data_IF_901531286448
#
_entry.id   IF_901531286448
#
_cell.length_a   1.000
_cell.length_b   1.000
_cell.length_c   1.000
_cell.angle_alpha   90.00
_cell.angle_beta   90.00
_cell.angle_gamma   90.00
#
_symmetry.space_group_name_H-M   'P 1'
#
loop_
_entity.id
_entity.type
_entity.pdbx_description
1 polymer ?
#
# COMPACT_ATOMS: atom_id res chain seq x y z
N UNK A 1 -3.85 23.04 7.88
CA UNK A 1 -3.03 22.47 6.69
C UNK A 1 -0.81 22.43 7.15
N UNK A 2 -1.15 23.31 6.83
CA UNK A 2 0.52 23.09 6.94
C UNK A 2 1.55 22.60 7.82
N UNK A 3 1.21 22.70 8.95
CA UNK A 3 1.83 21.90 10.57
C UNK A 3 1.54 20.28 10.64
N UNK A 4 0.42 20.10 9.35
CA UNK A 4 0.41 18.44 9.36
C UNK A 4 1.01 17.94 7.97
N UNK A 5 1.23 18.70 7.04
CA UNK A 5 1.83 18.69 5.83
C UNK A 5 3.48 18.51 5.97
N UNK A 6 3.77 18.91 7.11
CA UNK A 6 5.68 19.09 7.46
C UNK A 6 5.15 17.78 8.42
N UNK A 7 4.70 17.49 9.30
CA UNK A 7 4.76 16.48 10.43
C UNK A 7 4.70 15.12 9.53
N UNK A 8 6.29 14.50 9.41
CA UNK A 8 6.32 13.22 9.19
C UNK A 8 7.88 12.87 9.56
N UNK A 9 7.71 11.43 10.10
CA UNK A 9 7.04 10.19 9.80
C UNK A 9 5.67 10.73 11.28
N UNK A 10 4.09 10.21 10.61
CA UNK A 10 3.31 10.15 11.59
C UNK A 10 2.79 8.91 11.61
N UNK A 11 2.82 8.08 12.83
CA UNK A 11 2.28 6.54 13.55
C UNK A 11 0.66 6.96 13.98
N UNK A 12 0.45 5.37 13.69
CA UNK A 12 -1.07 5.17 14.11
C UNK A 12 -1.22 5.90 15.78
N UNK A 13 0.15 5.51 16.54
CA UNK A 13 0.10 5.68 18.07
C UNK A 13 -0.81 5.15 18.72
N UNK A 14 -1.81 6.17 19.58
CA UNK A 14 -3.47 5.19 20.51
C UNK A 14 -4.57 5.41 20.15
N UNK A 15 -4.50 5.76 18.36
CA UNK A 15 -5.50 6.18 17.68
C UNK A 15 -6.34 5.08 17.14
N UNK A 16 -7.60 4.37 18.09
CA UNK A 16 -7.91 3.20 17.93
C UNK A 16 -9.68 3.30 18.05
N UNK A 17 -9.91 2.15 17.46
CA UNK A 17 -11.44 1.97 17.78
C UNK A 17 -11.70 0.83 17.52
N UNK A 18 -12.69 0.29 17.67
CA UNK A 18 -13.22 -1.43 18.12
C UNK A 18 -14.57 -1.37 17.05
N UNK A 19 -14.24 -2.50 16.04
CA UNK A 19 -15.08 -2.98 14.93
C UNK A 19 -15.82 -4.38 14.81
N UNK A 20 -16.71 -4.72 14.41
CA UNK A 20 -17.04 -5.81 14.30
C UNK A 20 -16.27 -6.76 13.45
N UNK A 21 -15.60 -7.97 14.02
CA UNK A 21 -15.15 -8.66 12.93
C UNK A 21 -15.71 -9.02 11.70
N UNK A 22 -15.02 -9.20 10.47
CA UNK A 22 -16.05 -9.11 9.08
C UNK A 22 -16.82 -10.68 9.04
N UNK A 23 -15.46 -11.55 9.69
CA UNK A 23 -16.40 -13.09 9.50
C UNK A 23 -16.75 -13.45 11.01
N UNK A 24 -17.78 -12.66 11.58
CA UNK A 24 -19.01 -13.22 12.43
C UNK A 24 -19.41 -14.32 12.08
N UNK A 25 -20.11 -13.95 10.82
CA UNK A 25 -21.19 -14.45 10.41
C UNK A 25 -20.63 -16.24 10.90
N UNK A 26 -19.64 -16.62 10.31
CA UNK A 26 -18.74 -17.89 10.02
C UNK A 26 -17.94 -18.64 11.38
N UNK A 27 -17.93 -17.76 12.43
CA UNK A 27 -17.51 -18.26 13.73
C UNK A 27 -18.27 -17.86 14.85
N UNK A 28 -19.14 -18.98 14.59
CA UNK A 28 -20.43 -19.53 15.52
C UNK A 28 -20.20 -19.37 16.86
N UNK A 29 -18.77 -19.09 17.42
CA UNK A 29 -18.11 -18.99 18.48
C UNK A 29 -17.74 -17.65 18.87
N UNK A 30 -17.85 -16.80 18.19
CA UNK A 30 -17.26 -15.22 18.03
C UNK A 30 -18.05 -14.33 17.57
N UNK A 31 -19.47 -14.45 17.53
CA UNK A 31 -20.71 -13.52 17.53
C UNK A 31 -20.75 -12.31 17.44
N UNK A 32 -19.80 -12.28 18.73
CA UNK A 32 -19.54 -10.71 19.38
C UNK A 32 -18.29 -10.14 19.59
N UNK A 33 -17.35 -11.16 18.69
CA UNK A 33 -16.03 -10.86 18.68
C UNK A 33 -15.86 -8.99 17.91
N UNK A 34 -15.24 -8.20 19.04
CA UNK A 34 -14.61 -6.83 18.12
C UNK A 34 -13.47 -7.25 18.38
N UNK A 35 -12.64 -6.60 16.83
CA UNK A 35 -11.58 -5.93 17.06
C UNK A 35 -11.12 -4.72 17.18
N UNK A 36 -10.17 -4.30 17.91
CA UNK A 36 -9.53 -2.98 17.90
C UNK A 36 -8.34 -2.85 16.96
N UNK A 37 -8.86 -1.57 15.82
CA UNK A 37 -7.98 -1.38 14.73
C UNK A 37 -8.29 0.17 14.54
N UNK A 38 -6.77 0.61 14.11
CA UNK A 38 -6.72 2.13 13.94
C UNK A 38 -7.95 2.87 13.27
N UNK A 39 -7.95 3.68 13.90
CA UNK A 39 -9.16 4.78 13.25
C UNK A 39 -8.59 5.36 11.64
N UNK A 40 -9.72 5.50 10.78
CA UNK A 40 -8.96 6.68 9.77
C UNK A 40 -8.63 7.70 9.72
N UNK A 41 -7.54 7.81 8.99
CA UNK A 41 -7.14 9.35 9.42
C UNK A 41 -7.99 10.80 8.83
N UNK A 42 -8.40 10.80 9.73
CA UNK A 42 -9.62 12.47 9.53
C UNK A 42 -9.50 13.20 10.52
N UNK A 43 -8.44 14.16 10.40
CA UNK A 43 -7.76 15.03 11.22
C UNK A 43 -8.97 16.29 11.15
N UNK A 44 -8.69 17.11 12.21
CA UNK A 44 -10.06 17.89 12.49
C UNK A 44 -9.78 19.59 11.96
N UNK A 45 -8.11 19.64 10.89
CA UNK A 45 -8.12 20.60 10.24
C UNK A 45 -9.11 20.52 9.25
N UNK A 46 -9.19 19.55 8.72
CA UNK A 46 -10.29 19.87 7.48
C UNK A 46 -12.06 20.21 7.68
N UNK A 47 -12.21 20.50 8.75
CA UNK A 47 -13.46 20.76 9.28
C UNK A 47 -14.22 19.54 10.17
N UNK A 48 -15.52 19.88 10.47
CA UNK A 48 -16.17 19.54 11.46
C UNK A 48 -16.89 17.83 11.24
N UNK A 49 -17.09 18.18 9.70
CA UNK A 49 -17.55 16.66 8.87
C UNK A 49 -16.23 15.98 8.13
N UNK A 50 -15.01 16.19 8.62
CA UNK A 50 -13.56 15.88 8.35
C UNK A 50 -13.28 15.48 6.86
N UNK A 51 -12.24 14.83 6.57
CA UNK A 51 -11.17 15.45 5.65
C UNK A 51 -12.38 14.49 4.14
N UNK A 52 -13.21 13.57 4.55
CA UNK A 52 -14.01 12.91 3.65
C UNK A 52 -15.18 14.24 3.26
N UNK A 53 -15.50 14.88 3.84
CA UNK A 53 -16.39 16.16 3.76
C UNK A 53 -15.82 17.35 3.27
N UNK A 54 -14.82 17.29 3.08
CA UNK A 54 -13.73 18.40 2.61
C UNK A 54 -13.35 18.14 1.41
N UNK A 55 -13.26 16.68 1.10
CA UNK A 55 -12.59 16.11 -0.13
C UNK A 55 -14.01 15.62 -1.39
N UNK A 56 -15.05 16.81 -1.48
CA UNK A 56 -15.84 16.12 -2.14
C UNK A 56 -17.42 16.22 -1.43
N UNK A 57 -17.12 16.38 -0.47
CA UNK A 57 -18.69 15.98 -0.01
C UNK A 57 -19.24 14.37 0.37
N UNK A 58 -17.94 13.56 1.31
CA UNK A 58 -18.57 12.07 0.64
C UNK A 58 -18.77 11.54 -0.50
N UNK A 59 -18.14 12.32 -1.91
CA UNK A 59 -18.60 11.97 -3.21
C UNK A 59 -20.11 12.58 -3.48
N UNK A 60 -20.75 13.07 -2.77
CA UNK A 60 -21.58 13.83 -3.62
C UNK A 60 -21.50 14.71 -4.61
N UNK A 61 -19.80 15.42 -4.47
CA UNK A 61 -19.35 16.25 -5.58
C UNK A 61 -17.78 15.80 -6.30
N UNK A 62 -17.61 15.57 -7.44
CA UNK A 62 -15.98 15.73 -7.32
C UNK A 62 -15.25 16.35 -6.50
N UNK A 63 -14.27 16.29 -6.18
CA UNK A 63 -12.99 17.10 -5.76
C UNK A 63 -12.54 17.85 -6.53
N UNK A 64 -12.17 19.29 -6.41
CA UNK A 64 -11.76 20.01 -6.74
C UNK A 64 -10.05 20.13 -6.80
N UNK A 65 -8.66 20.05 -7.97
CA UNK A 65 -7.22 19.84 -7.99
C UNK A 65 -7.09 20.51 -6.91
N UNK A 66 -7.42 21.76 -6.40
CA UNK A 66 -6.92 22.08 -5.36
C UNK A 66 -7.08 21.60 -3.40
N UNK A 67 -8.69 21.06 -3.68
CA UNK A 67 -8.88 20.02 -2.38
C UNK A 67 -7.66 19.40 -2.39
N UNK A 68 -7.53 18.21 -3.41
CA UNK A 68 -6.62 17.32 -3.52
C UNK A 68 -5.40 17.82 -3.39
N UNK A 69 -4.66 18.86 -3.40
CA UNK A 69 -3.51 19.49 -3.28
C UNK A 69 -3.42 19.77 -2.08
N UNK A 70 -4.55 19.73 -1.40
CA UNK A 70 -4.45 19.68 0.39
C UNK A 70 -4.09 18.41 1.14
N UNK A 71 -3.80 17.32 0.34
CA UNK A 71 -3.69 15.97 1.05
C UNK A 71 -2.27 16.10 0.27
N UNK A 72 -1.37 14.98 1.81
CA UNK A 72 -0.32 14.68 1.53
C UNK A 72 0.90 15.70 2.11
N UNK A 73 2.05 15.23 2.99
CA UNK A 73 3.32 15.58 3.49
C UNK A 73 4.58 15.38 2.75
N UNK A 74 5.30 16.26 3.07
CA UNK A 74 6.13 15.99 2.80
C UNK A 74 7.52 15.89 4.14
N UNK A 75 8.82 15.28 3.75
CA UNK A 75 9.29 15.29 4.51
C UNK A 75 10.20 16.42 4.92
N UNK A 76 11.54 16.49 5.77
CA UNK A 76 12.13 17.73 6.06
C UNK A 76 12.74 18.02 5.02
N UNK A 77 13.40 17.58 3.97
CA UNK A 77 14.03 17.81 2.87
C UNK A 77 12.85 18.33 1.68
N UNK A 78 11.46 18.07 2.29
CA UNK A 78 10.52 18.91 1.26
C UNK A 78 10.33 18.45 -0.30
N UNK A 79 11.15 16.75 0.07
CA UNK A 79 10.05 15.75 -0.66
C UNK A 79 8.88 15.24 -0.58
N UNK A 80 7.86 14.79 -1.80
CA UNK A 80 6.77 13.97 -1.40
C UNK A 80 6.99 12.54 -0.67
N UNK A 81 6.32 12.80 0.18
CA UNK A 81 6.24 11.44 1.13
C UNK A 81 5.59 10.35 0.43
N UNK A 82 5.60 8.99 0.77
CA UNK A 82 5.30 7.88 -0.09
C UNK A 82 4.58 6.64 1.37
N UNK A 83 3.76 6.68 1.29
CA UNK A 83 3.39 5.84 2.33
C UNK A 83 2.99 4.20 1.53
N UNK A 84 3.55 3.03 2.04
CA UNK A 84 3.45 1.99 1.46
C UNK A 84 3.02 0.77 2.89
N UNK A 85 1.95 0.43 2.28
CA UNK A 85 0.77 -1.05 2.81
C UNK A 85 1.21 -2.25 2.01
N UNK A 86 1.52 -2.95 3.24
CA UNK A 86 1.76 -4.78 2.09
C UNK A 86 0.89 -5.31 3.43
N UNK A 87 0.22 -6.45 2.35
CA UNK A 87 -0.84 -6.92 3.51
C UNK A 87 0.05 -8.53 3.36
N UNK A 88 0.66 -9.31 4.37
CA UNK A 88 0.96 -10.12 4.36
C UNK A 88 0.12 -11.40 5.02
N UNK A 89 0.05 -12.34 4.65
CA UNK A 89 -0.69 -13.74 4.91
C UNK A 89 0.45 -14.88 5.17
N UNK A 90 1.05 -15.16 6.00
CA UNK A 90 2.20 -16.27 6.29
C UNK A 90 3.13 -16.58 5.37
N UNK A 91 3.43 -14.75 5.12
CA UNK A 91 4.57 -15.23 3.84
C UNK A 91 6.24 -14.88 4.01
N UNK A 92 6.60 -15.94 4.19
CA UNK A 92 8.20 -16.29 4.37
C UNK A 92 8.82 -14.85 3.53
N UNK A 93 8.21 -14.07 2.08
CA UNK A 93 9.03 -13.32 1.92
C UNK A 93 9.02 -11.69 2.30
N UNK A 94 7.84 -11.27 2.81
CA UNK A 94 7.60 -10.34 3.38
C UNK A 94 8.61 -9.57 4.16
N UNK A 95 9.68 -10.23 4.82
CA UNK A 95 10.90 -8.90 5.58
C UNK A 95 12.00 -9.03 4.09
N UNK A 96 11.75 -9.76 2.95
CA UNK A 96 12.79 -9.35 1.63
C UNK A 96 12.42 -8.24 1.46
N UNK A 97 11.12 -8.36 0.92
CA UNK A 97 10.22 -7.12 0.49
C UNK A 97 10.83 -5.92 1.03
N UNK A 98 10.53 -5.84 2.53
CA UNK A 98 10.68 -4.75 3.20
C UNK A 98 12.05 -4.15 3.42
N UNK A 99 12.89 -5.24 2.94
CA UNK A 99 14.73 -4.87 2.92
C UNK A 99 15.01 -4.03 1.69
N UNK A 100 14.49 -4.54 0.63
CA UNK A 100 14.20 -4.53 -1.09
C UNK A 100 13.37 -2.98 -1.03
N UNK A 101 12.74 -2.73 -0.55
CA UNK A 101 11.67 -1.15 -0.44
C UNK A 101 12.42 -0.22 -0.15
N UNK A 102 13.07 -0.60 1.13
CA UNK A 102 14.35 0.70 1.76
C UNK A 102 15.78 0.51 1.11
N UNK A 103 16.02 -0.28 1.27
CA UNK A 103 17.45 -0.31 0.87
C UNK A 103 17.64 0.13 -0.71
N UNK A 104 16.62 -0.28 -1.65
CA UNK A 104 16.89 0.17 -3.13
C UNK A 104 15.83 1.67 -3.26
N UNK A 105 15.79 2.20 -2.37
CA UNK A 105 15.08 3.28 -2.34
C UNK A 105 16.24 4.56 -2.59
N UNK A 106 16.00 5.94 -3.56
CA UNK A 106 17.03 6.55 -3.81
C UNK A 106 16.56 7.93 -2.59
N UNK A 107 15.43 7.78 -2.21
CA UNK A 107 15.27 8.32 -1.19
C UNK A 107 14.53 7.84 0.36
N UNK A 108 15.08 6.94 1.41
CA UNK A 108 14.30 5.92 1.72
C UNK A 108 14.19 6.77 3.22
N UNK A 109 14.34 8.22 3.73
CA UNK A 109 13.70 8.90 4.37
C UNK A 109 12.25 9.86 4.09
N UNK A 110 11.91 9.22 2.97
CA UNK A 110 10.22 9.52 2.49
C UNK A 110 9.36 8.62 2.96
N UNK A 111 10.00 7.56 2.86
CA UNK A 111 9.14 6.43 2.88
C UNK A 111 8.44 6.25 4.24
N UNK A 112 7.28 6.10 4.18
CA UNK A 112 6.56 5.36 5.83
C UNK A 112 5.59 4.09 5.36
N UNK A 113 6.20 2.64 6.15
CA UNK A 113 5.86 1.83 6.00
C UNK A 113 4.76 0.97 6.95
N UNK A 114 3.57 0.21 6.59
CA UNK A 114 2.73 -0.09 7.39
C UNK A 114 2.59 -1.37 6.52
N UNK A 115 2.80 -2.50 7.30
CA UNK A 115 2.62 -4.14 7.20
C UNK A 115 1.01 -4.89 8.26
N UNK A 116 0.31 -5.07 7.48
CA UNK A 116 -0.64 -5.96 8.27
C UNK A 116 -0.10 -7.02 8.07
N UNK A 117 0.04 -8.05 9.27
CA UNK A 117 0.98 -9.18 9.47
C UNK A 117 0.18 -10.71 10.03
N UNK A 118 -0.44 -11.13 9.12
CA UNK A 118 -1.37 -12.07 9.47
C UNK A 118 -0.48 -13.30 9.81
N UNK A 119 -0.66 -13.59 11.02
CA UNK A 119 0.46 -14.65 11.71
C UNK A 119 -0.10 -16.03 11.94
N UNK A 120 0.63 -16.89 12.13
CA UNK A 120 0.49 -18.00 13.32
C UNK A 120 1.85 -18.29 13.99
N UNK A 121 1.82 -19.08 15.21
CA UNK A 121 3.08 -18.81 16.24
C UNK A 121 4.06 -19.76 15.67
N UNK A 122 4.10 -20.33 14.75
CA UNK A 122 5.65 -20.84 14.31
C UNK A 122 5.88 -20.17 13.13
N UNK A 123 5.49 -18.69 12.64
CA UNK A 123 5.81 -18.12 11.08
C UNK A 123 6.69 -17.11 11.42
N UNK A 124 7.48 -17.00 10.51
CA UNK A 124 8.44 -15.74 10.56
C UNK A 124 7.59 -14.20 10.15
N UNK A 125 8.05 -13.75 11.55
CA UNK A 125 7.39 -12.35 10.90
C UNK A 125 8.01 -11.03 10.28
N UNK A 126 7.23 -10.22 9.53
CA UNK A 126 7.79 -9.57 9.00
C UNK A 126 8.78 -8.39 9.26
N UNK A 127 8.36 -8.01 10.71
CA UNK A 127 9.24 -7.30 11.30
C UNK A 127 10.47 -7.96 11.86
N UNK A 128 10.52 -8.91 11.92
CA UNK A 128 11.95 -9.84 12.09
C UNK A 128 13.15 -10.02 11.05
N UNK A 129 14.24 -9.34 11.41
CA UNK A 129 15.15 -8.74 10.83
C UNK A 129 16.00 -10.11 10.54
N UNK A 130 16.93 -10.64 9.40
CA UNK A 130 17.68 -12.10 8.99
C UNK A 130 18.40 -12.37 9.93
N UNK A 131 19.08 -11.03 10.38
CA UNK A 131 20.34 -10.79 11.39
C UNK A 131 20.23 -10.16 12.59
N UNK A 132 20.40 -10.09 14.15
CA UNK A 132 20.22 -9.46 15.09
C UNK A 132 20.92 -7.87 14.86
N UNK A 133 20.09 -6.87 14.97
CA UNK A 133 20.53 -5.65 15.00
C UNK A 133 21.55 -5.45 15.56
N UNK A 134 22.37 -5.63 16.41
CA UNK A 134 23.52 -5.85 16.79
C UNK A 134 24.50 -6.12 16.09
N UNK A 135 24.60 -7.15 15.59
CA UNK A 135 25.11 -7.50 14.22
C UNK A 135 25.62 -6.82 12.94
N UNK A 136 24.20 -7.21 12.38
CA UNK A 136 24.47 -6.05 11.05
C UNK A 136 23.20 -4.68 11.13
N UNK A 137 23.86 -3.70 11.81
CA UNK A 137 22.30 -2.38 12.26
C UNK A 137 22.27 -1.70 10.84
N UNK A 138 22.53 -2.46 9.50
CA UNK A 138 22.45 -1.63 8.14
C UNK A 138 21.58 -2.49 7.30
N UNK A 139 20.87 -3.29 7.82
CA UNK A 139 19.87 -4.07 7.75
C UNK A 139 18.13 -2.94 7.71
N UNK A 140 17.53 -2.89 6.28
CA UNK A 140 16.99 -2.11 6.56
C UNK A 140 15.41 -1.60 7.77
N UNK A 141 15.35 -3.27 8.37
CA UNK A 141 14.16 -3.21 9.60
C UNK A 141 15.17 -2.64 11.01
N UNK A 142 16.11 -2.45 10.37
CA UNK A 142 17.66 -1.66 12.17
C UNK A 142 17.32 -0.44 11.60
N UNK A 143 17.89 -0.17 10.18
CA UNK A 143 18.11 1.48 10.00
C UNK A 143 17.12 2.60 9.73
N UNK A 144 15.48 1.83 9.58
CA UNK A 144 14.75 2.51 9.30
C UNK A 144 13.55 1.81 10.15
N UNK A 145 13.53 1.37 11.00
CA UNK A 145 12.53 0.79 12.06
C UNK A 145 11.95 2.15 12.34
N UNK A 146 12.08 2.81 12.65
CA UNK A 146 11.21 4.69 13.10
C UNK A 146 10.33 5.22 11.78
N UNK A 147 10.63 4.69 10.78
CA UNK A 147 9.69 4.66 9.56
C UNK A 147 8.24 3.38 9.14
N UNK A 148 8.84 2.08 9.99
CA UNK A 148 7.62 1.31 9.83
C UNK A 148 6.37 1.10 11.28
N UNK A 149 5.81 0.47 10.49
CA UNK A 149 4.28 0.08 11.68
C UNK A 149 4.14 -1.20 11.08
N UNK A 150 3.94 -2.15 12.40
CA UNK A 150 3.38 -3.20 11.50
C UNK A 150 2.09 -3.76 12.91
N UNK A 151 1.00 -4.25 12.23
CA UNK A 151 -0.08 -4.00 12.86
C UNK A 151 -0.35 -5.82 12.77
N UNK A 152 0.02 -6.68 14.35
CA UNK A 152 0.16 -8.41 13.81
C UNK A 152 -1.26 -8.52 14.27
N UNK A 153 -1.66 -9.38 12.92
CA UNK A 153 -3.32 -9.91 13.13
C UNK A 153 -3.12 -11.92 13.39
N UNK A 154 -4.06 -12.19 14.18
CA UNK A 154 -3.66 -13.78 14.20
C UNK A 154 -4.39 -14.56 13.44
N UNK A 155 -3.90 -15.16 12.05
CA UNK A 155 -3.98 -16.02 11.03
C UNK A 155 -5.12 -16.41 11.06
N UNK A 156 -5.89 -17.17 11.94
CA UNK A 156 -7.38 -17.85 12.18
C UNK A 156 -8.37 -16.42 12.01
N UNK A 157 -8.20 -15.27 12.10
CA UNK A 157 -8.57 -14.31 11.75
C UNK A 157 -8.53 -13.88 10.33
N UNK A 158 -7.65 -14.38 9.54
CA UNK A 158 -7.70 -13.70 7.55
C UNK A 158 -9.26 -14.37 7.54
N UNK A 159 -9.19 -13.41 6.68
CA UNK A 159 -10.98 -13.31 5.85
C UNK A 159 -10.48 -13.12 4.36
N UNK A 160 -9.24 -12.95 4.29
CA UNK A 160 -8.72 -12.31 2.75
C UNK A 160 -8.03 -11.00 2.69
N UNK A 161 -7.06 -10.95 1.53
CA UNK A 161 -6.44 -9.68 1.49
C UNK A 161 -7.37 -8.55 1.41
N UNK A 162 -8.65 -8.28 1.15
CA UNK A 162 -9.28 -7.39 0.84
C UNK A 162 -9.62 -6.73 2.77
N UNK A 163 -9.60 -7.76 3.40
CA UNK A 163 -10.14 -7.24 5.40
C UNK A 163 -8.54 -6.52 5.72
N UNK A 164 -7.05 -7.04 4.99
CA UNK A 164 -5.65 -6.81 5.65
C UNK A 164 -5.72 -5.58 4.81
N UNK A 165 -6.09 -5.19 3.80
CA UNK A 165 -5.66 -4.10 3.19
C UNK A 165 -6.99 -2.73 3.38
N UNK A 166 -7.65 -2.91 3.83
CA UNK A 166 -8.99 -2.43 4.90
C UNK A 166 -8.02 -1.59 6.15
N UNK A 167 -7.24 -2.50 7.00
CA UNK A 167 -6.77 -2.79 8.18
C UNK A 167 -5.48 -1.77 7.33
N UNK A 168 -4.92 -2.09 6.59
CA UNK A 168 -3.67 -1.37 6.33
C UNK A 168 -4.07 0.35 5.75
N UNK A 169 -5.21 0.49 5.40
CA UNK A 169 -5.81 1.83 4.70
C UNK A 169 -6.10 2.84 5.83
N UNK A 170 -6.49 2.38 7.05
CA UNK A 170 -6.39 2.81 8.74
C UNK A 170 -5.23 2.82 9.18
N UNK A 171 -3.92 2.49 8.41
CA UNK A 171 -3.23 2.89 9.43
C UNK A 171 -2.02 4.39 8.06
N UNK A 172 -3.03 4.61 7.21
CA UNK A 172 -2.86 5.58 6.40
C UNK A 172 -2.80 7.38 7.48
N UNK A 173 -1.52 7.95 7.73
CA UNK A 173 -1.66 9.40 8.12
C UNK A 173 -1.13 10.87 7.16
N UNK A 174 -1.61 10.31 6.40
CA UNK A 174 -1.56 11.88 5.41
C UNK A 174 -0.40 12.04 4.62
N UNK A 175 0.33 10.98 4.21
CA UNK A 175 1.63 10.91 3.21
C UNK A 175 1.27 11.04 1.89
N UNK A 176 1.90 11.92 1.04
CA UNK A 176 1.48 12.43 -0.35
C UNK A 176 1.03 11.31 -1.30
N UNK A 177 1.92 10.20 -1.38
CA UNK A 177 1.31 9.00 -1.99
C UNK A 177 0.82 7.90 -1.51
N UNK A 178 0.36 7.17 -2.09
CA UNK A 178 0.14 6.18 -1.38
C UNK A 178 0.27 4.83 -2.07
N UNK A 179 1.14 4.00 -1.10
CA UNK A 179 1.54 2.35 -2.43
C UNK A 179 0.88 1.60 -1.73
N UNK A 180 0.54 0.43 -2.87
CA UNK A 180 0.38 -0.68 -2.17
C UNK A 180 0.68 -1.69 -2.74
N UNK A 181 1.50 -3.20 -2.00
CA UNK A 181 2.37 -3.90 -2.96
C UNK A 181 2.07 -5.02 -1.92
N UNK A 182 1.93 -6.74 -2.92
CA UNK A 182 1.99 -7.35 -1.94
C UNK A 182 3.57 -8.23 -1.30
N UNK A 183 2.80 -8.94 -0.22
CA UNK A 183 4.64 -9.10 0.31
C UNK A 183 5.55 -10.00 -0.19
N UNK A 184 5.75 -10.17 -0.99
CA UNK A 184 6.54 -10.89 -2.14
C UNK A 184 6.72 -10.31 -3.30
N UNK A 185 7.98 -9.19 -3.37
CA UNK A 185 7.72 -8.07 -4.10
C UNK A 185 9.06 -7.92 -4.17
N UNK A 186 10.00 -7.58 -4.80
CA UNK A 186 11.43 -7.43 -5.47
C UNK A 186 11.08 -5.54 -6.17
N UNK A 187 12.16 -4.59 -5.44
CA UNK A 187 11.92 -3.33 -6.16
C UNK A 187 13.09 -3.23 -6.77
N UNK A 188 13.06 -2.58 -7.81
CA UNK A 188 14.67 -1.98 -8.89
C UNK A 188 14.97 -0.99 -7.77
N UNK A 189 16.08 -1.01 -8.12
CA UNK A 189 17.51 0.54 -7.78
C UNK A 189 16.48 2.19 -7.93
N UNK A 190 16.37 3.16 -7.07
CA UNK A 190 15.69 4.07 -7.54
C UNK A 190 14.33 4.00 -7.66
N UNK A 191 13.35 3.12 -7.14
CA UNK A 191 12.63 2.62 -7.64
C UNK A 191 11.57 4.15 -7.05
N UNK A 192 11.42 4.78 -6.03
CA UNK A 192 10.86 5.46 -5.73
C UNK A 192 10.80 7.12 -6.65
N UNK A 193 11.84 7.38 -6.59
CA UNK A 193 12.05 8.42 -7.55
C UNK A 193 11.23 7.86 -8.97
N UNK A 194 12.10 6.84 -9.43
CA UNK A 194 11.12 6.92 -10.61
C UNK A 194 9.75 6.44 -10.84
N UNK A 195 8.88 5.80 -9.93
CA UNK A 195 7.55 5.47 -9.85
C UNK A 195 6.91 6.67 -9.62
N UNK A 196 7.60 7.99 -9.16
CA UNK A 196 7.07 9.55 -8.88
C UNK A 196 7.07 10.22 -9.83
N UNK A 197 8.37 9.65 -10.41
CA UNK A 197 8.37 10.65 -11.84
C UNK A 197 7.49 9.85 -12.84
N UNK A 198 7.03 8.43 -13.23
CA UNK A 198 6.32 8.39 -13.72
C UNK A 198 4.53 8.81 -13.61
N UNK A 199 4.40 8.54 -12.50
CA UNK A 199 2.99 9.30 -11.96
C UNK A 199 2.81 10.75 -12.36
N UNK A 200 3.85 11.50 -11.91
CA UNK A 200 3.68 13.01 -12.73
C UNK A 200 3.98 13.29 -14.00
N UNK A 201 3.81 11.78 -14.78
CA UNK A 201 4.17 12.32 -16.09
C UNK A 201 2.79 11.67 -16.68
N UNK A 202 1.73 11.32 -16.49
CA UNK A 202 0.46 11.13 -16.14
C UNK A 202 -0.38 12.45 -16.60
N UNK A 203 0.21 13.34 -15.66
CA UNK A 203 -0.68 14.74 -15.86
C UNK A 203 -1.87 14.82 -15.27
N UNK A 204 -2.26 14.07 -14.25
CA UNK A 204 -3.75 13.89 -14.15
C UNK A 204 -3.63 13.29 -12.32
N UNK A 205 -4.12 14.67 -11.24
CA UNK A 205 -3.22 14.35 -9.74
C UNK A 205 -4.84 13.09 -9.09
N UNK A 206 -5.92 12.56 -10.19
CA UNK A 206 -6.41 11.28 -9.83
C UNK A 206 -5.96 9.88 -10.30
N UNK A 207 -4.44 9.91 -11.03
CA UNK A 207 -4.38 8.97 -11.78
C UNK A 207 -4.00 7.94 -10.48
N UNK A 208 -4.17 6.69 -11.02
CA UNK A 208 -3.65 5.37 -10.13
C UNK A 208 -3.09 4.45 -11.43
N UNK A 209 -1.52 4.68 -10.98
CA UNK A 209 -0.66 3.98 -11.65
C UNK A 209 -0.30 2.45 -11.40
N UNK A 210 -0.73 1.58 -11.93
CA UNK A 210 -0.98 0.10 -11.59
C UNK A 210 -0.68 -0.98 -12.37
N UNK A 211 -0.39 -2.29 -12.51
CA UNK A 211 0.02 -3.10 -13.48
C UNK A 211 -0.04 -4.13 -12.49
N UNK A 212 -0.18 -5.54 -12.72
CA UNK A 212 0.54 -6.93 -12.36
C UNK A 212 1.81 -7.21 -12.46
N UNK A 213 2.75 -7.53 -11.19
CA UNK A 213 3.65 -7.58 -11.11
C UNK A 213 4.39 -8.05 -11.89
N UNK A 214 5.64 -8.12 -12.93
CA UNK A 214 6.05 -8.86 -13.92
C UNK A 214 7.16 -10.28 -12.84
N UNK A 215 7.37 -11.11 -13.46
CA UNK A 215 8.31 -12.40 -13.28
C UNK A 215 9.39 -11.63 -12.28
N UNK A 216 10.44 -12.51 -10.94
CA UNK A 216 11.68 -11.77 -11.24
C UNK A 216 12.46 -12.53 -11.76
N UNK A 217 12.36 -12.83 -12.99
CA UNK A 217 13.06 -13.96 -13.54
C UNK A 217 14.01 -13.06 -14.40
N UNK A 218 15.13 -12.33 -14.71
CA UNK A 218 15.69 -11.47 -15.73
C UNK A 218 15.02 -10.20 -15.92
N UNK A 219 14.27 -10.09 -14.44
CA UNK A 219 13.80 -8.52 -14.11
C UNK A 219 14.94 -7.54 -13.68
N UNK A 220 15.72 -8.25 -12.59
CA UNK A 220 16.85 -7.12 -11.88
C UNK A 220 17.91 -7.90 -12.41
N UNK A 221 19.22 -6.74 -12.33
CA UNK A 221 20.03 -7.26 -11.94
C UNK A 221 20.79 -7.62 -10.85
N UNK A 222 21.51 -8.84 -10.57
CA UNK A 222 21.50 -9.24 -9.02
C UNK A 222 22.67 -8.67 -8.08
N UNK A 223 23.34 -7.64 -8.77
CA UNK A 223 24.50 -6.92 -8.15
C UNK A 223 24.05 -5.41 -8.18
N UNK A 224 23.90 -5.35 -9.36
CA UNK A 224 22.93 -3.84 -9.68
C UNK A 224 22.06 -3.10 -9.19
N UNK A 225 20.87 -3.79 -9.18
CA UNK A 225 19.38 -3.87 -8.61
C UNK A 225 18.75 -3.02 -9.88
N UNK A 226 19.53 -2.85 -10.79
CA UNK A 226 18.73 -1.81 -12.03
C UNK A 226 17.92 -2.91 -13.01
N UNK A 227 16.77 -2.15 -13.27
CA UNK A 227 15.58 -2.63 -14.01
C UNK A 227 16.39 -3.66 -15.32
N UNK A 228 16.38 -4.66 -15.95
CA UNK A 228 16.71 -5.55 -17.00
C UNK A 228 15.22 -5.45 -17.64
N UNK A 229 13.87 -6.07 -17.37
CA UNK A 229 13.03 -5.89 -18.08
C UNK A 229 12.37 -4.53 -18.11
N UNK A 230 12.19 -4.56 -19.97
CA UNK A 230 11.27 -3.46 -20.20
C UNK A 230 10.13 -3.47 -21.19
N UNK A 231 9.38 -4.77 -20.33
CA UNK A 231 8.07 -5.09 -20.94
C UNK A 231 7.10 -4.39 -20.29
N UNK A 232 5.45 -4.66 -20.45
CA UNK A 232 4.70 -4.50 -19.65
C UNK A 232 3.73 -5.36 -19.62
N UNK A 233 3.06 -5.84 -18.68
CA UNK A 233 1.64 -6.33 -18.79
C UNK A 233 0.66 -5.41 -18.82
N UNK A 234 -0.71 -5.95 -19.04
CA UNK A 234 -2.01 -4.96 -19.38
C UNK A 234 -2.69 -6.50 -18.53
N UNK A 235 -3.76 -5.61 -17.90
CA UNK A 235 -4.74 -6.34 -17.08
C UNK A 235 -5.98 -5.62 -18.53
N UNK A 236 -6.54 -6.63 -19.00
CA UNK A 236 -7.45 -6.92 -19.92
C UNK A 236 -8.01 -8.24 -20.59
N UNK A 237 -7.93 -9.30 -19.72
CA UNK A 237 -8.75 -10.55 -19.97
C UNK A 237 -9.72 -10.45 -19.20
N UNK A 238 -10.71 -10.86 -19.00
CA UNK A 238 -11.59 -11.03 -17.52
C UNK A 238 -12.48 -12.21 -17.90
N UNK A 239 -12.83 -12.95 -17.20
CA UNK A 239 -13.61 -14.52 -16.65
C UNK A 239 -14.08 -14.84 -15.48
N UNK A 240 -14.92 -15.29 -15.54
CA UNK A 240 -15.17 -15.53 -13.72
C UNK A 240 -14.89 -17.23 -13.41
N UNK A 241 -13.85 -16.97 -12.32
CA UNK A 241 -13.23 -18.04 -11.54
C UNK A 241 -14.50 -18.74 -10.71
N UNK A 242 -14.15 -20.12 -10.50
CA UNK A 242 -14.74 -20.98 -9.84
C UNK A 242 -16.34 -21.35 -10.00
N UNK A 243 -17.14 -21.60 -9.18
CA UNK A 243 -18.04 -22.77 -9.64
C UNK A 243 -19.38 -22.11 -8.81
N UNK A 244 -20.61 -22.07 -9.20
CA UNK A 244 -21.76 -22.53 -8.11
C UNK A 244 -21.42 -20.56 -7.66
N UNK A 245 -21.95 -20.60 -6.29
CA UNK A 245 -22.01 -19.50 -5.73
C UNK A 245 -20.86 -18.64 -5.50
N UNK A 246 -19.83 -19.54 -5.51
CA UNK A 246 -18.44 -18.83 -4.95
C UNK A 246 -17.84 -18.54 -6.45
N UNK A 247 -18.35 -18.75 -7.52
CA UNK A 247 -18.19 -18.31 -8.64
C UNK A 247 -17.53 -16.04 -8.84
N UNK A 248 -16.48 -16.02 -9.18
CA UNK A 248 -15.80 -14.32 -9.18
C UNK A 248 -15.58 -14.10 -10.12
N UNK A 249 -15.40 -12.65 -10.27
CA UNK A 249 -14.48 -11.94 -11.74
C UNK A 249 -13.11 -12.37 -11.62
N UNK A 250 -12.47 -12.61 -12.03
CA UNK A 250 -10.67 -12.62 -12.05
C UNK A 250 -10.57 -12.29 -13.84
N UNK A 251 -9.27 -11.35 -12.95
CA UNK A 251 -8.85 -10.10 -14.15
C UNK A 251 -7.38 -10.65 -14.58
N UNK A 252 -6.91 -11.12 -15.29
CA UNK A 252 -5.57 -11.76 -16.25
C UNK A 252 -5.02 -10.88 -17.31
N UNK A 253 -3.88 -10.70 -17.38
CA UNK A 253 -3.02 -9.85 -18.03
C UNK A 253 -2.73 -10.23 -19.11
N UNK A 254 -2.32 -9.78 -20.77
CA UNK A 254 -1.99 -10.09 -21.59
C UNK A 254 -0.58 -10.49 -21.27
N UNK A 255 0.12 -11.55 -21.81
CA UNK A 255 1.81 -11.67 -22.77
C UNK A 255 2.43 -9.96 -22.55
N UNK A 256 3.42 -9.98 -21.63
CA UNK A 256 4.13 -9.26 -21.62
C UNK A 256 4.49 -8.54 -22.39
N UNK A 257 4.07 -7.04 -23.36
CA UNK A 257 4.79 -6.63 -24.74
C UNK A 257 5.79 -5.25 -24.40
N UNK A 258 6.67 -4.71 -25.41
CA UNK A 258 7.22 -3.53 -25.04
C UNK A 258 5.82 -2.39 -25.35
N UNK A 259 6.04 -1.30 -24.73
CA UNK A 259 5.15 -0.28 -24.52
C UNK A 259 5.00 0.49 -25.80
N UNK A 260 3.74 0.80 -26.72
CA UNK A 260 3.88 1.41 -27.64
C UNK A 260 4.28 2.71 -27.47
N UNK A 261 3.66 2.76 -26.68
CA UNK A 261 3.29 4.65 -25.97
C UNK A 261 4.77 4.91 -25.10
N UNK A 262 5.61 6.05 -25.19
CA UNK A 262 6.60 6.45 -24.41
C UNK A 262 6.60 7.54 -23.58
N UNK A 263 6.86 8.19 -22.43
CA UNK A 263 7.03 9.18 -22.11
C UNK A 263 5.80 9.49 -20.97
N UNK A 264 4.92 8.69 -20.63
CA UNK A 264 3.73 8.49 -19.89
C UNK A 264 3.25 7.23 -19.81
N UNK A 265 2.58 7.13 -18.55
CA UNK A 265 1.72 5.39 -18.21
C UNK A 265 0.83 5.31 -19.38
N UNK A 266 0.59 4.09 -19.41
CA UNK A 266 -0.04 3.81 -20.32
C UNK A 266 -1.73 3.47 -19.64
N UNK A 267 -2.92 3.56 -20.22
CA UNK A 267 -4.20 2.94 -19.63
C UNK A 267 -4.31 1.86 -19.71
N UNK A 268 -5.21 1.17 -18.55
CA UNK A 268 -5.82 -0.04 -18.57
C UNK A 268 -6.85 -0.30 -18.42
N UNK A 269 -8.07 -1.25 -18.57
CA UNK A 269 -9.22 -1.15 -18.04
C UNK A 269 -9.33 -1.67 -16.79
N UNK A 270 -8.49 -2.38 -15.85
CA UNK A 270 -8.56 -2.91 -14.58
C UNK A 270 -7.68 -2.27 -14.22
N UNK A 271 -7.55 -2.54 -12.26
CA UNK A 271 -6.87 -2.38 -11.50
C UNK A 271 -5.91 -3.38 -11.03
N UNK A 272 -4.95 -3.38 -10.53
CA UNK A 272 -4.65 -4.42 -10.31
C UNK A 272 -3.96 -4.12 -8.62
N UNK A 273 -4.51 -4.90 -7.61
CA UNK A 273 -4.69 -4.41 -6.53
C UNK A 273 -3.27 -5.14 -5.96
N UNK A 274 -2.05 -6.29 -6.36
CA UNK A 274 -1.02 -6.21 -5.84
C UNK A 274 0.05 -5.35 -6.25
N UNK A 275 -0.15 -4.42 -7.29
CA UNK A 275 0.24 -3.43 -7.00
C UNK A 275 -0.40 -1.99 -7.18
N UNK A 276 -0.20 -1.22 -7.20
CA UNK A 276 -1.20 -0.06 -6.90
C UNK A 276 -0.33 1.82 -5.98
N UNK A 277 -0.16 2.84 -6.72
CA UNK A 277 0.80 4.04 -6.67
C UNK A 277 -0.02 5.27 -7.19
N UNK A 278 -0.84 6.03 -6.05
CA UNK A 278 -1.60 7.09 -6.12
C UNK A 278 -1.56 8.28 -5.23
N UNK A 279 -2.15 9.51 -5.41
CA UNK A 279 -1.97 10.33 -4.64
C UNK A 279 -2.84 9.71 -2.80
N UNK A 280 -2.66 10.52 -1.86
CA UNK A 280 -2.96 9.99 -0.53
C UNK A 280 -4.46 10.53 -0.79
N UNK A 281 -5.01 10.94 -1.37
CA UNK A 281 -6.48 11.00 -1.28
C UNK A 281 -7.21 10.01 -1.78
N UNK A 282 -6.63 9.21 -2.36
CA UNK A 282 -7.25 8.15 -2.81
C UNK A 282 -7.64 6.86 -2.07
N UNK A 283 -6.95 6.67 -1.11
CA UNK A 283 -6.92 6.14 -0.02
C UNK A 283 -8.20 6.53 0.84
N UNK A 284 -8.09 7.83 1.33
CA UNK A 284 -9.13 8.42 2.12
C UNK A 284 -10.75 8.48 1.94
N UNK A 285 -10.95 8.69 0.46
CA UNK A 285 -12.30 8.57 -0.77
C UNK A 285 -12.36 7.32 -0.96
N UNK A 286 -11.79 6.66 -1.11
CA UNK A 286 -12.11 5.00 -1.74
C UNK A 286 -11.63 4.23 -0.78
N UNK A 287 -11.70 4.30 0.26
CA UNK A 287 -11.44 2.70 1.88
C UNK A 287 -11.79 1.98 0.79
N UNK A 288 -11.26 0.54 1.39
CA UNK A 288 -11.29 -0.94 0.98
C UNK A 288 -12.85 -0.73 2.21
N UNK A 289 -13.36 -1.93 1.62
CA UNK A 289 -14.78 -2.02 2.50
C UNK A 289 -14.04 -3.23 2.79
N UNK A 290 -14.21 -3.27 4.80
CA UNK A 290 -13.98 -4.86 5.48
C UNK A 290 -15.28 -6.09 5.05
N UNK A 291 -16.19 -5.77 4.27
CA UNK A 291 -17.13 -6.93 4.58
C UNK A 291 -16.93 -7.09 3.03
N UNK A 292 -15.91 -6.59 1.84
CA UNK A 292 -16.09 -7.60 0.35
C UNK A 292 -14.95 -8.00 0.10
#
# INVERSE_FOLDING_TARGET
IANLQHNFPVHVGDDFEEIDFPAFIYLESKKDFKLKVPRFWDPKVYGPGGVREFLGNHGKRLMTPEEAAQIGSFNKDGLETIYVSIASYRDPECTITVEDLFLRAKYPDRIRLAVVDQLKEDDSKCSSPERPCEEDPEQALCKYQHLMEFFEVDGDLSVGPVFARHLAHRMYRGEYFAMQVDAHMRFTKDWDDDLVGQWKSANNEMAVATAYPSDLNGSIDPNTHERQRFTRPIMCDTYFEGSGDEKHLEHDQQPEQNPPIKGEPMMEPYWAAGFSFARGHFVVQVPYDQYL
#
